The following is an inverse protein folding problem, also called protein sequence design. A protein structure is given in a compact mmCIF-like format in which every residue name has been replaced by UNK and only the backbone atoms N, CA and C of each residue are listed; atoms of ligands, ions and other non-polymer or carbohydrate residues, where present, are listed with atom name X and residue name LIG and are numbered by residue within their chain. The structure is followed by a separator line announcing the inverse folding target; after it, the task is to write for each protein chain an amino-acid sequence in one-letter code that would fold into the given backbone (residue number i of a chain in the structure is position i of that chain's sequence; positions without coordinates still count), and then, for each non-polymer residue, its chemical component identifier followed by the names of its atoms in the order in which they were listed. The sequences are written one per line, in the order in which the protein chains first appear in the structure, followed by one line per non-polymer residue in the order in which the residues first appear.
data_IF_974244668894
#
_entry.id   IF_974244668894
#
_cell.length_a   1.000
_cell.length_b   1.000
_cell.length_c   1.000
_cell.angle_alpha   90.00
_cell.angle_beta   90.00
_cell.angle_gamma   90.00
#
_symmetry.space_group_name_H-M   'P 1'
#
loop_
_entity.id
_entity.type
_entity.pdbx_description
1 polymer ?
#
# COMPACT_ATOMS: atom_id res chain seq x y z
N UNK A 1 -21.60 31.60 -0.88
CA UNK A 1 -20.26 31.99 -1.01
C UNK A 1 -19.26 30.76 -0.75
N UNK A 2 -19.25 30.73 0.76
CA UNK A 2 -17.93 29.69 1.97
C UNK A 2 -18.23 28.74 1.50
N UNK A 3 -19.30 28.01 1.31
CA UNK A 3 -19.49 26.43 0.67
C UNK A 3 -18.90 26.08 -0.68
N UNK A 4 -18.76 26.95 -1.28
CA UNK A 4 -18.03 26.66 -2.68
C UNK A 4 -16.62 27.13 -2.99
N UNK A 5 -16.36 28.10 -1.96
CA UNK A 5 -14.46 28.05 -1.60
C UNK A 5 -14.16 26.57 -1.09
N UNK A 6 -15.13 26.22 0.27
CA UNK A 6 -14.40 25.20 1.17
C UNK A 6 -14.43 23.54 -0.06
N UNK A 7 -15.57 23.59 -1.30
CA UNK A 7 -15.07 22.72 -1.95
C UNK A 7 -14.20 22.71 -2.72
N UNK A 8 -13.79 23.67 -3.87
CA UNK A 8 -12.59 24.70 -4.30
C UNK A 8 -11.41 23.56 -3.76
N UNK A 9 -11.28 23.81 -2.14
CA UNK A 9 -10.16 23.28 -1.64
C UNK A 9 -10.10 22.64 -1.85
N UNK A 10 -11.04 21.39 -1.32
CA UNK A 10 -10.86 20.37 -1.09
C UNK A 10 -10.34 19.56 -2.40
N UNK A 11 -11.16 19.88 -3.44
CA UNK A 11 -10.98 19.53 -4.95
C UNK A 11 -9.58 19.21 -5.23
N UNK A 12 -8.97 20.77 -5.19
CA UNK A 12 -7.72 21.15 -5.45
C UNK A 12 -6.51 20.18 -4.60
N UNK A 13 -7.18 19.86 -2.90
CA UNK A 13 -5.94 19.07 -2.13
C UNK A 13 -5.74 17.67 -2.50
N UNK A 14 -7.23 16.75 -3.15
CA UNK A 14 -7.43 15.69 -3.43
C UNK A 14 -6.68 15.34 -4.45
N UNK A 15 -7.06 16.69 -5.92
CA UNK A 15 -6.13 16.16 -7.06
C UNK A 15 -4.45 16.26 -6.85
N UNK A 16 -4.48 17.26 -5.53
CA UNK A 16 -2.51 17.35 -5.11
C UNK A 16 -2.01 16.14 -4.73
N UNK A 17 -2.91 15.53 -3.55
CA UNK A 17 -2.88 14.33 -3.11
C UNK A 17 -2.77 12.46 -4.24
N UNK A 18 -3.57 12.77 -5.16
CA UNK A 18 -3.90 11.75 -6.40
C UNK A 18 -2.60 11.71 -7.21
N UNK A 19 -2.31 12.93 -7.34
CA UNK A 19 -1.33 13.38 -8.32
C UNK A 19 0.41 12.87 -7.53
N UNK A 20 0.60 12.87 -6.20
CA UNK A 20 1.22 12.57 -5.64
C UNK A 20 1.28 11.19 -5.33
N UNK A 21 0.73 10.23 -4.84
CA UNK A 21 0.63 9.00 -5.04
C UNK A 21 0.50 8.56 -6.13
N UNK A 22 0.51 8.78 -7.43
CA UNK A 22 0.07 8.87 -8.71
C UNK A 22 1.82 8.16 -9.30
N UNK A 23 2.34 9.67 -8.67
CA UNK A 23 4.08 9.59 -9.08
C UNK A 23 4.74 8.37 -8.11
N UNK A 24 4.73 8.68 -6.97
CA UNK A 24 5.62 7.55 -6.24
C UNK A 24 5.15 6.11 -6.97
N UNK A 25 4.22 5.91 -7.27
CA UNK A 25 3.25 4.32 -7.41
C UNK A 25 3.62 4.39 -8.81
N UNK A 26 3.92 4.99 -9.33
CA UNK A 26 4.33 5.34 -10.64
C UNK A 26 6.09 4.92 -11.36
N UNK A 27 6.92 5.75 -10.57
CA UNK A 27 7.94 5.40 -9.58
C UNK A 27 8.23 3.85 -9.31
N UNK A 28 8.00 3.17 -8.49
CA UNK A 28 7.58 1.80 -8.04
C UNK A 28 7.84 1.15 -9.02
N UNK A 29 6.36 1.58 -10.35
CA UNK A 29 6.07 0.89 -11.15
C UNK A 29 6.88 0.37 -11.95
N UNK A 30 7.72 1.74 -12.49
CA UNK A 30 8.90 2.59 -13.23
C UNK A 30 9.81 1.00 -13.37
N UNK A 31 10.19 0.87 -11.70
CA UNK A 31 11.39 0.14 -11.06
C UNK A 31 11.51 -1.29 -11.28
N UNK A 32 10.09 -1.74 -11.45
CA UNK A 32 10.02 -3.53 -11.72
C UNK A 32 10.13 -3.79 -13.22
N UNK A 33 11.79 -4.46 -13.19
CA UNK A 33 11.86 -4.31 -14.62
C UNK A 33 11.66 -5.82 -15.44
N UNK A 34 11.29 -6.57 -14.08
CA UNK A 34 10.21 -8.03 -14.70
C UNK A 34 9.24 -8.11 -15.22
N UNK A 35 8.48 -6.97 -15.90
CA UNK A 35 7.28 -6.84 -16.05
C UNK A 35 6.54 -6.95 -17.59
N UNK A 36 6.03 -8.28 -18.50
CA UNK A 36 5.91 -8.54 -19.98
C UNK A 36 5.06 -7.12 -20.26
N UNK A 37 5.06 -6.70 -21.64
CA UNK A 37 4.26 -5.38 -22.07
C UNK A 37 2.69 -5.36 -21.81
N UNK A 38 1.64 -6.48 -21.67
CA UNK A 38 0.92 -6.86 -21.36
C UNK A 38 0.29 -6.49 -19.85
N UNK A 39 1.11 -7.14 -18.61
CA UNK A 39 0.92 -6.68 -17.53
C UNK A 39 1.23 -5.66 -17.72
N UNK A 40 2.32 -4.59 -18.02
CA UNK A 40 2.45 -3.35 -17.77
C UNK A 40 1.06 -2.42 -18.01
N UNK A 41 0.75 -2.93 -18.93
CA UNK A 41 -0.42 -2.01 -19.22
C UNK A 41 -1.87 -2.25 -18.13
N UNK A 42 -1.85 -3.49 -17.97
CA UNK A 42 -3.21 -3.64 -16.94
C UNK A 42 -2.50 -3.09 -15.68
N UNK A 43 -1.20 -3.32 -15.39
CA UNK A 43 -1.07 -2.28 -13.82
C UNK A 43 -1.35 -1.17 -14.29
N UNK A 44 -0.88 -0.44 -14.92
CA UNK A 44 -1.55 0.87 -15.43
C UNK A 44 -2.72 1.40 -15.21
N UNK A 45 -3.27 0.78 -15.66
CA UNK A 45 -4.56 1.42 -15.42
C UNK A 45 -5.05 0.96 -14.31
N UNK A 46 -4.04 -0.05 -13.35
CA UNK A 46 -4.70 -0.31 -11.85
C UNK A 46 -3.88 1.10 -10.93
N UNK A 47 -3.39 1.37 -11.44
CA UNK A 47 -2.48 2.10 -10.81
C UNK A 47 -3.30 3.90 -10.95
N UNK A 48 -3.78 3.88 -12.25
CA UNK A 48 -4.88 5.28 -12.78
C UNK A 48 -6.14 4.72 -11.26
N UNK A 49 -6.51 3.78 -11.14
CA UNK A 49 -7.72 3.14 -10.25
C UNK A 49 -7.82 3.52 -9.42
N UNK A 50 -6.23 3.42 -9.28
CA UNK A 50 -5.98 3.16 -7.14
C UNK A 50 -5.80 4.49 -7.26
N UNK A 51 -5.10 5.57 -7.85
CA UNK A 51 -4.65 6.84 -7.20
C UNK A 51 -5.51 7.80 -7.39
N UNK A 52 -6.97 7.53 -8.08
CA UNK A 52 -8.11 7.77 -8.06
C UNK A 52 -8.99 7.31 -6.52
N UNK A 53 -9.00 5.86 -6.56
CA UNK A 53 -9.18 5.53 -5.20
C UNK A 53 -8.35 5.07 -4.05
N UNK A 54 -7.65 6.54 -3.87
CA UNK A 54 -6.51 6.80 -3.04
C UNK A 54 -7.47 6.71 -1.39
N UNK A 55 -8.22 7.50 -1.44
CA UNK A 55 -8.83 7.54 0.10
C UNK A 55 -9.06 6.08 0.56
N UNK A 56 -9.64 4.77 -0.06
CA UNK A 56 -9.72 3.70 0.22
C UNK A 56 -8.54 3.22 -0.13
N UNK A 57 -7.97 2.76 -0.91
CA UNK A 57 -6.33 2.16 -0.97
C UNK A 57 -5.38 2.36 0.03
N UNK A 58 -5.73 3.82 0.54
CA UNK A 58 -4.40 3.71 1.30
C UNK A 58 -4.60 3.44 2.55
N UNK A 59 -6.11 3.54 3.02
CA UNK A 59 -6.22 2.52 4.51
C UNK A 59 -6.18 0.99 4.23
N UNK A 60 -6.67 0.79 3.24
CA UNK A 60 -6.40 -0.94 2.80
C UNK A 60 -5.21 -1.36 2.86
N UNK A 61 -4.35 -0.87 2.19
CA UNK A 61 -3.09 -1.25 1.95
C UNK A 61 -2.15 -1.06 3.13
N UNK A 62 -2.44 -0.18 4.11
CA UNK A 62 -1.91 -0.27 5.59
C UNK A 62 -2.12 -1.12 6.61
N UNK A 63 -3.33 -1.53 6.60
CA UNK A 63 -4.13 -2.52 7.35
C UNK A 63 -3.79 -4.04 6.90
N UNK A 64 -3.39 -3.98 5.50
CA UNK A 64 -2.45 -5.08 4.81
C UNK A 64 -1.33 -5.43 5.54
N UNK A 65 -0.23 -4.47 5.70
CA UNK A 65 0.89 -4.20 5.95
C UNK A 65 0.92 -4.25 7.41
N UNK A 66 -0.13 -3.82 8.39
CA UNK A 66 -0.28 -4.38 9.98
C UNK A 66 -0.69 -5.51 9.69
N UNK A 67 -1.55 -6.67 9.04
CA UNK A 67 -1.73 -7.53 9.14
C UNK A 67 -0.20 -8.69 8.77
N UNK A 68 0.65 -8.24 8.02
CA UNK A 68 1.24 -9.14 7.82
C UNK A 68 2.46 -9.06 8.67
N UNK A 69 2.35 -7.30 9.77
CA UNK A 69 3.49 -7.61 10.76
C UNK A 69 3.06 -8.41 11.69
N UNK A 70 1.69 -8.21 11.94
CA UNK A 70 1.04 -9.32 13.15
C UNK A 70 1.38 -10.94 12.85
N UNK A 71 1.00 -11.33 11.77
CA UNK A 71 1.35 -13.06 11.18
C UNK A 71 2.88 -13.34 11.25
N UNK A 72 3.79 -12.50 11.07
CA UNK A 72 4.98 -12.74 10.64
C UNK A 72 5.41 -12.43 12.31
N UNK A 73 5.09 -11.52 13.50
CA UNK A 73 5.63 -11.46 14.77
C UNK A 73 5.13 -12.82 15.25
N UNK A 74 3.84 -13.13 14.88
CA UNK A 74 3.58 -14.38 15.65
C UNK A 74 4.40 -15.82 15.37
N UNK A 75 4.81 -15.90 14.20
CA UNK A 75 5.72 -17.21 13.42
C UNK A 75 6.78 -17.06 14.23
N UNK A 76 7.45 -15.68 14.56
CA UNK A 76 8.99 -15.54 14.96
C UNK A 76 8.79 -16.00 16.19
N UNK A 77 7.69 -15.78 17.13
CA UNK A 77 7.58 -15.70 18.42
C UNK A 77 7.19 -17.38 18.53
N UNK A 78 6.66 -18.04 17.96
CA UNK A 78 6.52 -19.56 18.09
C UNK A 78 7.42 -20.00 17.53
N UNK A 79 8.43 -20.17 16.98
CA UNK A 79 9.72 -20.42 16.58
C UNK A 79 10.68 -20.34 17.70
N UNK A 80 10.82 -19.06 17.60
CA UNK A 80 11.96 -18.61 19.64
C UNK A 80 10.98 -19.50 20.61
N UNK A 81 9.73 -20.00 20.46
CA UNK A 81 9.37 -20.53 21.98
C UNK A 81 9.69 -22.23 21.74
N UNK A 82 9.35 -22.54 20.18
CA UNK A 82 9.74 -24.12 20.37
C UNK A 82 11.36 -24.42 20.34
N UNK A 83 12.10 -23.52 20.27
CA UNK A 83 13.82 -23.37 20.38
C UNK A 83 14.20 -23.22 21.52
N UNK A 84 13.54 -22.73 22.29
CA UNK A 84 13.77 -22.84 24.04
C UNK A 84 12.75 -24.32 24.29
N UNK A 85 11.85 -24.52 23.76
CA UNK A 85 11.71 -26.06 24.53
C UNK A 85 12.45 -27.07 23.83
N UNK A 86 12.85 -26.96 23.04
CA UNK A 86 14.15 -28.17 22.66
C UNK A 86 15.25 -28.18 23.31
N UNK A 87 15.66 -26.64 23.55
CA UNK A 87 16.70 -26.73 24.69
C UNK A 87 16.72 -27.16 25.97
N UNK A 88 15.40 -27.41 26.87
CA UNK A 88 15.13 -27.69 27.85
C UNK A 88 15.18 -29.06 27.83
N UNK A 89 15.75 -30.11 27.06
CA UNK A 89 14.77 -31.45 26.92
C UNK A 89 16.29 -32.22 26.41
N UNK A 90 17.41 -31.04 26.64
CA UNK A 90 18.65 -31.77 26.53
C UNK A 90 19.25 -31.76 28.34
#
# INVERSE_FOLDING_TARGET
MLIKLVIYLAILGYLAMSYYFFSEWLEFFLADEEMNSEQRFFSSIILVVASILWPIVVPFAYLELLKFHKKHKEVIDLLVNLSRCQVLDE
#
